data_IF_494629407715
#
_entry.id   IF_494629407715
#
_cell.length_a   1.000
_cell.length_b   1.000
_cell.length_c   1.000
_cell.angle_alpha   90.00
_cell.angle_beta   90.00
_cell.angle_gamma   90.00
#
_symmetry.space_group_name_H-M   'P 1'
#
loop_
_entity.id
_entity.type
_entity.pdbx_description
1 polymer ?
#
# COMPACT_ATOMS: atom_id res chain seq x y z
N UNK A 1 14.20 -17.67 25.53
CA UNK A 1 13.13 -17.84 24.08
C UNK A 1 13.33 -17.55 22.87
N UNK A 2 12.98 -18.75 22.27
CA UNK A 2 13.54 -18.95 20.53
C UNK A 2 12.89 -17.94 19.95
N UNK A 3 13.06 -16.96 19.44
CA UNK A 3 12.50 -16.42 18.32
C UNK A 3 12.32 -17.24 17.18
N UNK A 4 10.75 -16.80 16.49
CA UNK A 4 10.23 -17.93 15.29
C UNK A 4 10.94 -16.74 14.29
N UNK A 5 11.61 -17.52 13.76
CA UNK A 5 12.53 -16.65 12.44
C UNK A 5 11.16 -16.35 11.81
N UNK A 6 10.46 -15.37 11.47
CA UNK A 6 9.26 -15.33 9.94
C UNK A 6 9.90 -14.76 9.08
N UNK A 7 10.19 -15.64 8.09
CA UNK A 7 10.33 -15.35 6.94
C UNK A 7 9.84 -13.76 6.22
N UNK A 8 10.26 -12.57 6.63
CA UNK A 8 9.85 -11.63 5.45
C UNK A 8 8.99 -12.21 4.50
N UNK A 9 8.07 -11.45 3.90
CA UNK A 9 6.70 -11.67 3.28
C UNK A 9 5.88 -13.33 3.01
N UNK A 10 6.16 -14.31 3.81
CA UNK A 10 5.26 -15.09 4.29
C UNK A 10 3.99 -15.08 4.18
N UNK A 11 3.63 -13.56 5.23
CA UNK A 11 2.28 -13.56 5.53
C UNK A 11 1.97 -13.00 4.21
N UNK A 12 2.39 -12.98 2.75
CA UNK A 12 1.70 -12.68 1.67
C UNK A 12 2.00 -13.67 0.98
N UNK A 13 2.11 -15.19 1.17
CA UNK A 13 2.20 -16.08 0.37
C UNK A 13 0.49 -16.41 0.28
N UNK A 14 0.40 -17.27 -1.04
CA UNK A 14 -1.69 -17.68 -0.94
C UNK A 14 -2.34 -16.47 -1.18
N UNK A 15 -1.92 -15.44 -0.84
CA UNK A 15 -3.22 -14.25 -0.78
C UNK A 15 -3.65 -14.14 -2.15
N UNK A 16 -4.38 -13.75 -2.35
CA UNK A 16 -5.41 -13.33 -3.52
C UNK A 16 -4.79 -11.86 -3.90
N UNK A 17 -4.83 -11.67 -5.28
CA UNK A 17 -4.49 -10.35 -6.07
C UNK A 17 -5.40 -9.85 -6.53
N UNK A 18 -5.68 -9.00 -6.55
CA UNK A 18 -6.09 -7.64 -7.41
C UNK A 18 -6.06 -7.49 -8.94
N UNK A 19 -7.27 -8.01 -9.78
CA UNK A 19 -6.93 -8.49 -11.33
C UNK A 19 -6.61 -7.13 -11.99
N UNK A 20 -6.79 -5.68 -11.67
CA UNK A 20 -6.52 -4.80 -12.02
C UNK A 20 -6.13 -3.61 -11.12
N UNK A 21 -4.21 -3.80 -11.76
CA UNK A 21 -3.82 -2.17 -10.72
C UNK A 21 -4.53 -1.16 -10.82
N UNK A 22 -4.93 -0.26 -10.40
CA UNK A 22 -5.25 1.40 -10.16
C UNK A 22 -4.16 1.89 -11.19
N UNK A 23 -3.64 2.96 -12.17
CA UNK A 23 -3.42 3.58 -12.69
C UNK A 23 -2.36 4.42 -11.65
N UNK A 24 -1.07 4.60 -11.37
CA UNK A 24 -0.33 5.74 -10.89
C UNK A 24 -0.45 7.20 -10.87
N UNK A 25 -1.00 7.56 -9.88
CA UNK A 25 -1.14 9.26 -10.21
C UNK A 25 0.00 9.68 -9.70
N UNK A 26 0.23 11.12 -10.01
CA UNK A 26 1.31 11.75 -9.26
C UNK A 26 1.26 11.66 -8.26
N UNK A 27 2.11 11.87 -6.98
CA UNK A 27 2.37 11.76 -5.69
C UNK A 27 1.29 13.39 -5.35
N UNK A 28 0.61 13.38 -4.20
CA UNK A 28 -0.21 15.09 -4.19
C UNK A 28 0.76 14.74 -2.21
N UNK A 29 1.01 16.13 -2.17
CA UNK A 29 1.29 16.47 -0.60
C UNK A 29 0.83 16.68 0.47
N UNK A 30 -0.59 16.68 -0.30
CA UNK A 30 -1.43 17.62 0.78
C UNK A 30 -2.21 16.00 1.38
N UNK A 31 -2.23 15.25 0.82
CA UNK A 31 -2.60 13.56 1.61
C UNK A 31 -1.88 13.06 3.09
N UNK A 32 -2.26 13.33 3.66
CA UNK A 32 -1.79 13.54 5.06
C UNK A 32 -1.34 11.33 5.21
N UNK A 33 -0.61 11.09 5.95
CA UNK A 33 -0.06 10.17 6.33
C UNK A 33 -0.82 9.45 7.12
N UNK A 34 -1.05 8.11 7.37
CA UNK A 34 -2.17 7.19 7.85
C UNK A 34 -1.87 7.26 9.40
N UNK A 35 -3.09 7.48 10.08
CA UNK A 35 -3.19 7.89 11.45
C UNK A 35 -3.03 9.41 12.35
N UNK A 36 -3.04 10.37 11.22
CA UNK A 36 -2.70 11.55 11.40
C UNK A 36 -4.16 12.08 11.77
N UNK A 37 -4.15 12.56 12.98
CA UNK A 37 -5.60 12.91 13.12
C UNK A 37 -6.18 13.72 12.09
N UNK A 38 -7.81 14.13 12.34
CA UNK A 38 -8.33 14.56 11.41
C UNK A 38 -8.08 16.07 11.31
N UNK A 39 -8.05 17.25 10.53
CA UNK A 39 -7.79 18.03 10.39
C UNK A 39 -8.97 19.18 9.21
N UNK A 40 -8.95 20.39 9.01
CA UNK A 40 -10.14 21.47 8.36
C UNK A 40 -9.43 20.57 6.60
N UNK A 41 -8.56 19.93 6.57
CA UNK A 41 -8.06 19.63 5.15
C UNK A 41 -9.12 18.48 4.84
N UNK A 42 -9.68 17.75 5.58
CA UNK A 42 -10.43 16.41 5.41
C UNK A 42 -11.52 17.52 5.35
N UNK A 43 -12.10 18.59 4.45
CA UNK A 43 -13.25 18.74 4.34
C UNK A 43 -13.92 18.30 3.28
N UNK A 44 -13.36 18.00 2.31
CA UNK A 44 -13.76 17.37 1.22
C UNK A 44 -13.58 15.69 1.17
N UNK A 45 -13.36 14.87 1.77
CA UNK A 45 -13.38 13.52 2.58
C UNK A 45 -12.26 13.30 2.43
N UNK A 46 -11.90 12.45 3.75
CA UNK A 46 -10.72 11.84 4.61
C UNK A 46 -10.14 11.23 4.03
N UNK A 47 -8.75 11.86 3.38
CA UNK A 47 -8.15 10.75 2.84
C UNK A 47 -6.50 10.76 3.51
N UNK A 48 -6.06 9.67 3.32
CA UNK A 48 -4.78 9.19 3.85
C UNK A 48 -3.98 8.63 2.82
N UNK A 49 -2.47 8.91 3.48
CA UNK A 49 -1.50 7.92 2.64
C UNK A 49 -1.01 6.77 3.26
N UNK A 50 -0.84 6.15 3.02
CA UNK A 50 0.19 5.18 3.27
C UNK A 50 1.41 4.39 2.24
N UNK A 51 2.37 4.05 3.20
CA UNK A 51 4.04 3.73 1.68
C UNK A 51 3.59 2.20 1.16
N UNK A 52 3.97 1.82 0.68
CA UNK A 52 3.81 0.35 0.13
C UNK A 52 5.21 -0.49 0.56
N UNK A 53 5.83 0.23 1.00
CA UNK A 53 6.69 -0.72 1.59
C UNK A 53 6.61 -1.19 2.93
N UNK A 54 5.70 0.23 3.81
CA UNK A 54 5.04 -0.19 4.87
C UNK A 54 4.09 -1.40 5.14
N UNK A 55 3.19 -1.65 4.32
CA UNK A 55 2.26 -2.65 3.39
C UNK A 55 3.05 -3.82 3.83
N UNK A 56 3.78 -3.56 2.91
CA UNK A 56 4.58 -5.05 2.10
C UNK A 56 6.12 -5.55 3.33
N UNK A 57 6.28 -4.69 4.46
CA UNK A 57 6.70 -5.17 5.43
C UNK A 57 6.66 -5.64 6.78
N UNK A 58 4.93 -5.50 6.88
CA UNK A 58 4.49 -6.08 7.57
C UNK A 58 4.68 -7.76 7.87
N UNK A 59 4.71 -8.27 9.28
CA UNK A 59 5.62 -9.29 9.12
C UNK A 59 4.32 -10.71 9.21
N UNK A 60 3.17 -9.79 9.63
CA UNK A 60 2.35 -10.83 10.13
C UNK A 60 0.62 -10.30 10.32
N UNK A 61 -0.38 -10.84 10.87
CA UNK A 61 -1.99 -10.51 10.35
C UNK A 61 -1.92 -9.19 11.72
N UNK A 62 -1.12 -9.15 12.99
CA UNK A 62 -1.55 -8.66 13.64
C UNK A 62 -0.95 -6.53 13.24
N UNK A 63 0.52 -7.05 12.82
CA UNK A 63 0.84 -5.68 12.39
C UNK A 63 0.04 -4.99 11.26
N UNK A 64 -0.53 -6.14 10.49
CA UNK A 64 -1.44 -5.80 9.21
C UNK A 64 -2.57 -5.27 9.71
N UNK A 65 -3.06 -5.54 10.76
CA UNK A 65 -4.49 -5.04 11.18
C UNK A 65 -4.29 -3.91 12.35
N UNK A 66 -3.22 -3.64 12.44
CA UNK A 66 -2.68 -2.24 12.90
C UNK A 66 -2.56 -1.26 11.86
N UNK A 67 -2.23 -1.34 10.95
CA UNK A 67 -2.02 -0.47 9.60
C UNK A 67 -3.58 -0.37 9.00
N UNK A 68 -4.11 -1.51 8.75
CA UNK A 68 -5.49 -1.18 8.38
C UNK A 68 -6.38 -0.63 9.34
N UNK A 69 -6.11 -0.63 11.02
CA UNK A 69 -6.88 0.24 11.71
C UNK A 69 -6.69 1.71 11.73
N UNK A 70 -4.96 2.54 11.52
CA UNK A 70 -4.60 3.68 11.16
C UNK A 70 -5.65 4.38 9.80
N UNK A 71 -6.45 3.34 8.52
CA UNK A 71 -7.00 3.89 7.77
C UNK A 71 -8.52 4.20 8.03
N UNK A 72 -8.77 3.24 8.69
CA UNK A 72 -10.38 3.12 9.23
C UNK A 72 -10.88 4.43 9.11
N UNK A 73 -12.08 4.72 8.93
CA UNK A 73 -12.90 5.77 8.81
C UNK A 73 -12.71 6.93 7.15
N UNK A 74 -11.55 6.37 6.74
CA UNK A 74 -11.12 7.01 5.52
C UNK A 74 -12.20 7.00 4.52
N UNK A 75 -12.22 8.09 3.43
CA UNK A 75 -13.27 7.61 2.14
C UNK A 75 -12.06 7.40 1.18
N UNK A 76 -11.14 7.49 1.23
CA UNK A 76 -9.81 7.21 0.15
C UNK A 76 -8.64 7.15 0.73
N UNK A 77 -7.37 5.83 0.51
CA UNK A 77 -6.37 5.33 0.75
C UNK A 77 -5.33 5.80 -0.53
N UNK A 78 -4.27 6.32 -0.27
CA UNK A 78 -3.29 6.76 -1.04
C UNK A 78 -2.40 5.99 -0.68
N UNK A 79 -2.12 4.52 -1.60
CA UNK A 79 -0.97 3.86 -1.71
C UNK A 79 0.11 4.94 -1.81
N UNK A 80 0.86 4.76 -1.80
CA UNK A 80 2.41 5.48 -2.15
C UNK A 80 3.56 4.49 -2.55
N UNK A 81 4.02 4.40 -4.14
CA UNK A 81 4.82 3.90 -4.37
C UNK A 81 6.30 4.36 -3.86
N UNK A 82 6.75 3.93 -2.93
CA UNK A 82 8.23 4.54 -2.24
C UNK A 82 9.31 4.04 -2.36
N UNK A 83 9.63 2.08 -3.12
CA UNK A 83 9.84 1.64 -3.62
C UNK A 83 10.13 0.96 -5.16
N UNK A 84 10.63 0.84 -5.91
CA UNK A 84 10.98 0.22 -7.45
C UNK A 84 11.68 -0.37 -7.05
N UNK A 85 12.13 -1.83 -7.38
CA UNK A 85 13.36 -2.59 -7.76
C UNK A 85 13.97 -2.48 -8.99
N UNK A 86 15.21 -1.66 -8.99
CA UNK A 86 15.87 -1.62 -10.16
C UNK A 86 16.23 -2.73 -10.53
N UNK A 87 15.95 -3.52 -11.58
CA UNK A 87 16.12 -4.85 -11.97
C UNK A 87 15.20 -5.34 -13.24
N UNK A 88 16.60 -5.74 -14.14
CA UNK A 88 16.13 -6.20 -15.24
C UNK A 88 15.48 -7.55 -15.61
N UNK A 89 16.09 -8.20 -14.52
CA UNK A 89 14.74 -9.73 -14.29
C UNK A 89 13.50 -9.25 -14.28
N UNK A 90 13.03 -10.58 -15.62
CA UNK A 90 11.27 -10.03 -15.57
C UNK A 90 11.06 -10.54 -14.36
N UNK A 91 11.22 -12.22 -13.66
CA UNK A 91 10.96 -12.75 -12.62
C UNK A 91 10.76 -11.76 -11.71
N UNK A 92 11.86 -10.67 -11.46
CA UNK A 92 11.64 -9.81 -9.63
C UNK A 92 10.77 -8.86 -10.28
N UNK A 93 10.88 -8.11 -11.19
CA UNK A 93 9.63 -7.32 -11.60
C UNK A 93 7.89 -7.83 -11.19
N UNK A 94 7.95 -9.32 -12.07
CA UNK A 94 6.39 -9.99 -11.95
C UNK A 94 6.13 -10.40 -10.77
N UNK A 95 7.48 -10.44 -9.80
CA UNK A 95 7.08 -10.68 -8.44
C UNK A 95 6.68 -9.73 -7.36
N UNK A 96 7.06 -8.39 -7.92
CA UNK A 96 7.17 -7.22 -7.31
C UNK A 96 5.57 -6.74 -7.73
N UNK A 97 5.12 -7.12 -8.68
CA UNK A 97 3.65 -6.53 -8.90
C UNK A 97 2.59 -7.10 -8.96
N UNK A 98 3.02 -8.44 -8.34
CA UNK A 98 2.54 -9.62 -7.45
C UNK A 98 1.86 -8.73 -6.67
N UNK A 99 3.17 -8.70 -5.76
CA UNK A 99 2.81 -8.16 -4.27
C UNK A 99 2.35 -7.07 -3.89
N UNK A 100 2.63 -6.08 -5.14
CA UNK A 100 1.58 -4.83 -4.87
C UNK A 100 0.08 -5.50 -4.97
N UNK A 101 -0.31 -5.85 -6.36
CA UNK A 101 -1.68 -6.38 -6.54
C UNK A 101 -2.47 -7.50 -5.30
N UNK A 102 -1.51 -7.83 -4.37
CA UNK A 102 -1.95 -8.63 -3.21
C UNK A 102 -2.34 -7.68 -1.78
N UNK A 103 -1.24 -6.83 -1.92
CA UNK A 103 -1.69 -5.31 -1.29
C UNK A 103 -2.46 -4.72 -1.39
N UNK A 104 -3.03 -4.38 -2.71
CA UNK A 104 -4.21 -3.58 -2.89
C UNK A 104 -5.00 -4.37 -2.79
N UNK A 105 -5.44 -5.71 -3.21
CA UNK A 105 -6.37 -6.52 -2.78
C UNK A 105 -6.79 -6.32 -1.11
N UNK A 106 -5.71 -6.84 -0.51
CA UNK A 106 -6.03 -6.85 0.96
C UNK A 106 -7.05 -5.39 1.07
N UNK A 107 -6.14 -4.27 1.12
CA UNK A 107 -6.74 -3.02 1.54
C UNK A 107 -8.29 -3.17 0.99
N UNK A 108 -8.57 -2.91 -0.51
CA UNK A 108 -9.81 -3.97 -0.79
C UNK A 108 -11.06 -4.57 0.12
N UNK A 109 -10.38 -5.58 0.58
CA UNK A 109 -11.00 -6.19 1.22
C UNK A 109 -11.48 -6.29 2.60
N UNK A 110 -10.38 -5.40 3.34
CA UNK A 110 -10.22 -5.05 4.80
C UNK A 110 -10.89 -3.54 4.49
N UNK A 111 -11.13 -2.64 3.64
CA UNK A 111 -11.48 -1.17 3.79
C UNK A 111 -12.88 -1.27 2.90
N UNK A 112 -13.59 -2.02 2.97
CA UNK A 112 -14.49 -2.04 1.57
C UNK A 112 -15.71 -0.80 1.56
N UNK A 113 -16.16 -0.49 0.45
CA UNK A 113 -16.39 0.81 -0.01
C UNK A 113 -15.36 2.19 -0.34
N UNK A 114 -14.18 2.11 0.53
CA UNK A 114 -12.79 2.76 0.48
C UNK A 114 -12.42 3.14 -1.03
N UNK A 115 -12.20 3.90 -1.17
CA UNK A 115 -11.20 4.21 -2.87
C UNK A 115 -9.85 4.41 -2.19
N UNK A 116 -9.46 2.80 -3.25
CA UNK A 116 -7.43 2.48 -2.99
C UNK A 116 -7.40 3.46 -4.75
N UNK A 117 -5.98 4.08 -4.24
CA UNK A 117 -5.51 4.56 -5.48
C UNK A 117 -3.92 4.67 -5.37
N UNK A 118 -3.69 4.70 -6.37
CA UNK A 118 -1.80 4.26 -5.95
C UNK A 118 -1.49 5.93 -6.51
N UNK A 119 -0.10 6.22 -6.38
CA UNK A 119 0.35 7.05 -5.99
C UNK A 119 1.85 7.27 -5.94
N UNK A 120 2.42 7.88 -7.36
CA UNK A 120 4.13 7.29 -7.76
C UNK A 120 4.73 9.02 -7.46
N UNK A 121 6.02 8.94 -7.15
CA UNK A 121 6.90 10.21 -6.83
C UNK A 121 6.89 10.90 -8.10
N UNK A 122 7.31 12.27 -8.40
CA UNK A 122 6.69 12.64 -9.71
C UNK A 122 8.32 12.45 -10.22
N UNK A 123 9.49 11.87 -9.52
CA UNK A 123 10.87 11.38 -10.06
C UNK A 123 10.52 10.39 -11.12
N UNK A 124 9.87 9.23 -10.81
CA UNK A 124 9.26 8.54 -11.73
C UNK A 124 8.35 8.46 -12.32
N UNK A 125 8.15 9.47 -13.34
CA UNK A 125 7.06 9.94 -14.43
C UNK A 125 8.48 9.99 -15.96
N UNK A 126 9.54 9.76 -15.42
CA UNK A 126 10.11 9.64 -16.81
C UNK A 126 10.84 8.23 -16.96
N UNK A 127 10.05 7.38 -17.46
CA UNK A 127 10.63 6.24 -18.25
C UNK A 127 9.95 5.85 -19.70
N UNK A 128 9.25 6.93 -20.30
CA UNK A 128 8.88 6.87 -21.67
C UNK A 128 10.06 5.53 -22.65
#
# INVERSE_FOLDING_TARGET
MKGTYTLPGVFWDHRPETGVLPEPHAYDSSIPEAGTPYCLFDADGTRRSIRLTELLDAPDRHAMENLITRLRGCDAVAVLIDYQPETDGSIQRTFYRRRVRQAIRLLEDSLPGMRVTLMAPPEWRMAA
#
